data_IF_286149076739
#
_entry.id   IF_286149076739
#
_cell.length_a   1.000
_cell.length_b   1.000
_cell.length_c   1.000
_cell.angle_alpha   90.00
_cell.angle_beta   90.00
_cell.angle_gamma   90.00
#
_symmetry.space_group_name_H-M   'P 1'
#
loop_
_entity.id
_entity.type
_entity.pdbx_description
1 polymer ?
#
# COMPACT_ATOMS: atom_id res chain seq x y z
N UNK A 1 20.40 17.43 -12.10
CA UNK A 1 19.86 16.10 -12.53
C UNK A 1 18.94 16.05 -11.38
N UNK A 2 17.39 15.52 -11.54
CA UNK A 2 16.37 15.53 -10.92
C UNK A 2 16.72 13.74 -10.26
N UNK A 3 16.64 13.32 -8.59
CA UNK A 3 16.80 12.03 -8.06
C UNK A 3 15.45 11.78 -7.77
N UNK A 4 14.65 12.03 -9.03
CA UNK A 4 13.29 11.23 -9.00
C UNK A 4 13.14 10.10 -8.34
N UNK A 5 12.02 9.92 -7.82
CA UNK A 5 11.60 8.51 -7.62
C UNK A 5 10.81 7.56 -8.66
N UNK A 6 11.30 6.01 -8.85
CA UNK A 6 10.86 5.55 -9.77
C UNK A 6 9.54 4.72 -9.48
N UNK A 7 8.67 3.73 -10.09
CA UNK A 7 7.68 3.18 -9.45
C UNK A 7 8.16 2.29 -8.35
N UNK A 8 9.08 1.60 -8.52
CA UNK A 8 9.13 0.69 -7.59
C UNK A 8 9.62 1.45 -6.15
N UNK A 9 10.57 2.36 -6.30
CA UNK A 9 10.89 3.12 -5.16
C UNK A 9 9.63 3.70 -4.58
N UNK A 10 8.89 4.59 -4.98
CA UNK A 10 7.45 5.12 -4.72
C UNK A 10 6.57 3.93 -3.89
N UNK A 11 6.35 2.51 -4.51
CA UNK A 11 6.01 1.35 -4.05
C UNK A 11 6.66 0.91 -2.80
N UNK A 12 8.05 0.66 -2.60
CA UNK A 12 8.67 0.74 -1.47
C UNK A 12 8.42 1.66 -0.23
N UNK A 13 8.35 2.88 -0.52
CA UNK A 13 8.13 3.98 0.49
C UNK A 13 6.61 3.75 0.91
N UNK A 14 5.51 3.20 0.30
CA UNK A 14 3.79 3.27 0.20
C UNK A 14 4.48 1.67 1.34
N UNK A 15 5.13 0.80 0.75
CA UNK A 15 5.15 -0.48 1.61
C UNK A 15 5.54 -0.08 3.16
N UNK A 16 6.52 0.79 3.28
CA UNK A 16 7.61 1.09 5.10
C UNK A 16 5.78 1.87 5.37
N UNK A 17 5.58 2.68 4.85
CA UNK A 17 4.14 3.46 5.48
C UNK A 17 3.02 2.47 6.13
N UNK A 18 3.02 1.57 5.17
CA UNK A 18 1.71 0.55 5.44
C UNK A 18 2.26 -0.47 6.40
N UNK A 19 3.63 -1.44 6.39
CA UNK A 19 3.94 -2.04 6.78
C UNK A 19 4.31 -1.41 8.67
N UNK A 20 4.68 -0.29 8.85
CA UNK A 20 4.61 0.42 9.91
C UNK A 20 3.59 0.61 11.17
N UNK A 21 2.67 0.82 10.04
CA UNK A 21 0.94 0.96 10.70
C UNK A 21 0.45 -0.21 11.02
N UNK A 22 0.53 -1.55 10.19
CA UNK A 22 0.29 -3.07 10.46
C UNK A 22 1.18 -3.34 11.82
N UNK A 23 2.58 -3.01 12.17
CA UNK A 23 3.07 -3.09 13.04
C UNK A 23 2.72 -2.38 14.30
N UNK A 24 2.25 -1.47 14.17
CA UNK A 24 2.27 -0.28 15.47
C UNK A 24 0.90 -1.16 15.85
N UNK A 25 -0.13 -1.83 14.97
CA UNK A 25 -1.34 -2.31 15.32
C UNK A 25 -1.59 -4.08 15.56
N UNK A 26 -0.09 -4.46 15.73
CA UNK A 26 -0.21 -5.42 16.25
C UNK A 26 -0.46 -6.98 15.34
N UNK A 27 0.03 -6.79 14.07
CA UNK A 27 0.09 -7.66 12.91
C UNK A 27 1.47 -8.18 13.15
N UNK A 28 1.44 -9.69 12.86
CA UNK A 28 2.69 -10.53 12.78
C UNK A 28 2.69 -10.71 11.21
N UNK A 29 4.17 -10.37 10.94
CA UNK A 29 4.19 -10.70 9.49
C UNK A 29 4.17 -11.71 8.77
N UNK A 30 3.45 -12.93 8.01
CA UNK A 30 3.68 -14.13 7.71
C UNK A 30 4.25 -13.99 5.89
N UNK A 31 3.95 -13.09 5.26
CA UNK A 31 4.61 -12.89 4.30
C UNK A 31 4.92 -11.50 3.80
N UNK A 32 6.01 -11.04 3.25
CA UNK A 32 6.10 -9.65 2.35
C UNK A 32 6.36 -9.69 0.91
N UNK A 33 6.18 -9.05 0.52
CA UNK A 33 6.64 -8.97 -1.10
C UNK A 33 6.55 -7.54 -1.52
N UNK A 34 7.72 -6.81 -1.77
CA UNK A 34 7.99 -5.82 -2.70
C UNK A 34 7.89 -5.44 -4.15
N UNK A 35 7.86 -6.39 -4.60
CA UNK A 35 7.96 -6.17 -6.14
C UNK A 35 6.69 -5.86 -6.38
N UNK A 36 6.64 -4.42 -7.83
CA UNK A 36 5.40 -4.37 -8.25
C UNK A 36 3.81 -5.11 -8.29
N UNK A 37 4.34 -6.31 -8.88
CA UNK A 37 3.07 -6.94 -9.84
C UNK A 37 2.74 -8.34 -8.47
N UNK A 38 3.12 -8.23 -7.43
CA UNK A 38 3.01 -8.86 -6.72
C UNK A 38 2.27 -9.18 -5.89
N UNK A 39 1.26 -9.71 -5.90
CA UNK A 39 0.30 -9.41 -4.78
C UNK A 39 -0.49 -10.39 -4.03
N UNK A 40 -0.56 -10.48 -2.89
CA UNK A 40 -0.78 -9.34 -1.86
C UNK A 40 0.21 -9.01 -1.66
N UNK A 41 0.68 -8.04 -1.28
CA UNK A 41 2.55 -7.19 -0.76
C UNK A 41 2.30 -7.77 0.64
N UNK A 42 1.08 -7.82 1.49
CA UNK A 42 1.40 -8.76 2.94
C UNK A 42 0.45 -9.37 2.90
N UNK A 43 0.81 -10.47 3.51
CA UNK A 43 0.05 -12.03 4.40
C UNK A 43 0.37 -11.44 5.84
N UNK A 44 -0.66 -10.96 7.12
CA UNK A 44 -0.21 -10.90 8.07
C UNK A 44 -1.51 -11.83 8.82
N UNK A 45 -1.09 -11.82 10.08
CA UNK A 45 -1.82 -12.44 10.98
C UNK A 45 -2.24 -11.75 11.92
N UNK A 46 -3.22 -11.06 12.60
CA UNK A 46 -4.33 -11.00 13.70
C UNK A 46 -5.77 -11.59 14.44
N UNK A 47 -5.19 -11.40 15.89
CA UNK A 47 -6.30 -12.14 16.20
C UNK A 47 -6.60 -13.55 15.95
N UNK A 48 -5.40 -14.78 15.24
CA UNK A 48 -5.80 -15.80 14.82
C UNK A 48 -6.43 -15.74 12.89
N UNK A 49 -6.27 -14.40 12.46
CA UNK A 49 -6.87 -14.27 11.36
C UNK A 49 -6.06 -13.75 10.56
N UNK A 50 -6.30 -14.48 8.93
CA UNK A 50 -5.52 -13.97 7.91
C UNK A 50 -5.80 -13.09 7.45
N UNK A 51 -4.72 -11.97 7.23
CA UNK A 51 -5.17 -11.13 6.39
C UNK A 51 -4.52 -10.20 5.03
N UNK A 52 -4.87 -10.37 3.90
CA UNK A 52 -4.31 -10.46 2.53
C UNK A 52 -4.12 -8.60 2.30
N UNK A 53 -3.22 -8.01 2.38
CA UNK A 53 -3.16 -6.11 2.23
C UNK A 53 -2.60 -6.28 1.10
N UNK A 54 -3.32 -5.63 0.02
CA UNK A 54 -2.74 -4.86 -1.20
C UNK A 54 -2.27 -3.63 -1.15
N UNK A 55 -1.00 -3.01 -1.38
CA UNK A 55 -0.79 -1.80 -1.34
C UNK A 55 -0.29 -1.24 -2.88
N UNK A 56 -1.26 -0.05 -2.86
CA UNK A 56 -0.36 1.26 -3.91
C UNK A 56 -0.11 2.46 -3.21
N UNK A 57 0.94 2.88 -4.14
CA UNK A 57 1.71 3.62 -4.03
C UNK A 57 0.53 4.97 -5.02
N UNK A 58 0.28 5.93 -4.53
CA UNK A 58 -1.27 6.71 -5.39
C UNK A 58 -0.37 8.17 -5.52
N UNK A 59 -0.01 8.63 -6.93
CA UNK A 59 0.37 10.46 -6.77
C UNK A 59 -0.70 11.08 -7.14
N UNK A 60 -0.64 12.65 -6.27
CA UNK A 60 -1.38 13.40 -6.50
C UNK A 60 -1.39 13.84 -8.04
N UNK A 61 -2.83 13.99 -8.55
CA UNK A 61 -4.35 14.26 -8.08
C UNK A 61 -5.18 13.07 -7.41
N UNK A 62 -4.46 11.79 -8.10
CA UNK A 62 -5.26 10.65 -8.18
C UNK A 62 -5.52 10.19 -6.46
N UNK A 63 -7.07 9.71 -6.66
CA UNK A 63 -7.38 9.64 -4.93
C UNK A 63 -6.89 8.17 -4.48
N UNK A 64 -6.15 8.21 -3.37
CA UNK A 64 -5.54 6.64 -2.97
C UNK A 64 -6.93 6.00 -2.36
N UNK A 65 -7.82 6.38 -2.52
CA UNK A 65 -9.14 5.41 -1.25
C UNK A 65 -10.04 4.99 -3.00
N UNK A 66 -9.70 5.45 -4.32
CA UNK A 66 -9.79 4.79 -4.98
C UNK A 66 -9.69 2.93 -5.05
N UNK A 67 -10.48 2.74 -5.44
CA UNK A 67 -10.05 0.80 -5.69
C UNK A 67 -10.66 0.60 -6.96
N UNK A 68 -10.00 -0.22 -7.25
CA UNK A 68 -10.24 -0.65 -8.76
C UNK A 68 -10.59 -2.60 -8.14
N UNK A 69 -12.43 -2.21 -8.13
CA UNK A 69 -13.26 -3.50 -7.57
C UNK A 69 -12.89 -4.44 -8.47
N UNK A 70 -12.80 -4.51 -9.44
CA UNK A 70 -12.42 -6.11 -10.11
C UNK A 70 -11.44 -6.76 -10.01
N UNK A 71 -10.66 -5.90 -9.97
CA UNK A 71 -8.79 -6.28 -9.43
C UNK A 71 -9.11 -7.22 -8.09
N UNK A 72 -9.84 -6.40 -7.03
CA UNK A 72 -9.50 -6.36 -5.50
C UNK A 72 -10.76 -7.91 -5.41
N UNK A 73 -12.03 -7.61 -6.21
CA UNK A 73 -12.81 -8.93 -5.78
C UNK A 73 -11.91 -9.84 -6.20
N UNK A 74 -11.15 -10.31 -7.27
CA UNK A 74 -10.20 -11.52 -7.71
C UNK A 74 -9.21 -11.41 -6.40
N UNK A 75 -8.85 -10.82 -6.33
CA UNK A 75 -8.08 -10.60 -4.55
C UNK A 75 -8.52 -11.40 -3.79
N UNK A 76 -9.74 -11.05 -3.19
CA UNK A 76 -10.88 -11.56 -2.23
C UNK A 76 -11.05 -13.01 -2.41
N UNK A 77 -11.43 -13.21 -3.83
CA UNK A 77 -11.72 -15.02 -4.22
C UNK A 77 -10.64 -15.41 -3.76
N UNK A 78 -9.72 -15.30 -4.26
CA UNK A 78 -8.41 -15.91 -4.14
C UNK A 78 -7.99 -16.04 -2.08
N UNK A 79 -7.55 -15.05 -1.67
CA UNK A 79 -8.20 -14.76 -0.58
C UNK A 79 -9.45 -15.86 0.91
N UNK A 80 -10.18 -15.69 -0.27
CA UNK A 80 -11.47 -16.59 0.88
C UNK A 80 -11.01 -18.37 0.34
N UNK A 81 -10.11 -19.06 0.14
CA UNK A 81 -9.62 -20.24 -0.25
C UNK A 81 -8.60 -20.21 1.17
N UNK A 82 -8.21 -19.16 1.58
CA UNK A 82 -6.50 -19.74 2.38
C UNK A 82 -8.07 -18.65 3.98
N UNK A 83 -9.36 -18.72 3.84
CA UNK A 83 -10.28 -18.21 5.58
C UNK A 83 -9.60 -16.93 5.50
N UNK A 84 -8.92 -16.47 4.36
CA UNK A 84 -8.09 -14.91 4.87
C UNK A 84 -9.51 -13.57 4.28
N UNK A 85 -9.04 -12.56 5.51
CA UNK A 85 -9.39 -11.26 5.00
C UNK A 85 -8.60 -10.41 3.91
N UNK A 86 -9.57 -9.44 3.14
CA UNK A 86 -8.47 -9.24 2.18
C UNK A 86 -9.26 -7.90 2.65
N UNK A 87 -7.68 -7.02 2.52
CA UNK A 87 -7.63 -5.26 2.36
C UNK A 87 -7.17 -4.63 1.70
N UNK A 88 -6.98 -3.35 0.77
CA UNK A 88 -6.72 -2.34 0.25
C UNK A 88 -5.81 -1.29 0.99
N UNK A 89 -4.71 -1.16 0.78
CA UNK A 89 -3.95 0.28 1.15
C UNK A 89 -3.28 1.13 0.16
N UNK A 90 -4.28 2.03 -0.02
CA UNK A 90 -3.65 3.09 -0.87
C UNK A 90 -2.92 4.27 -0.24
N UNK A 91 -1.62 4.51 -0.66
CA UNK A 91 -0.99 5.78 -0.27
C UNK A 91 -0.85 6.76 -0.62
N UNK A 92 -1.09 7.57 -0.69
CA UNK A 92 -1.43 8.88 -1.40
C UNK A 92 -0.17 9.39 -0.93
N UNK A 93 0.72 9.89 -2.07
CA UNK A 93 2.04 10.54 -1.67
C UNK A 93 2.00 12.10 -2.98
N UNK A 94 2.70 12.87 -2.15
CA UNK A 94 2.92 14.56 -2.80
C UNK A 94 4.07 15.30 -2.75
N UNK A 95 4.81 15.97 -3.65
CA UNK A 95 5.75 16.82 -3.10
C UNK A 95 5.18 17.87 -2.40
N UNK A 96 6.08 18.33 -0.76
CA UNK A 96 5.39 18.97 0.25
C UNK A 96 5.15 20.45 -0.99
N UNK A 97 6.47 20.49 -1.84
CA UNK A 97 6.67 21.94 -1.95
C UNK A 97 5.46 22.60 -3.26
N UNK A 98 4.88 21.54 -3.89
CA UNK A 98 4.29 21.83 -5.17
C UNK A 98 3.93 20.15 -5.45
N UNK A 99 2.58 20.09 -5.40
CA UNK A 99 1.86 18.84 -5.33
C UNK A 99 1.88 18.05 -6.68
N UNK A 100 1.85 18.83 -7.45
CA UNK A 100 2.24 18.58 -8.85
C UNK A 100 4.14 18.16 -8.88
N UNK A 101 4.50 18.21 -9.11
CA UNK A 101 6.03 18.39 -8.69
C UNK A 101 6.72 16.36 -8.77
N UNK A 102 7.38 15.94 -9.85
CA UNK A 102 7.84 14.78 -8.95
C UNK A 102 7.82 14.29 -7.59
N UNK A 103 8.27 13.27 -7.21
CA UNK A 103 8.73 12.82 -5.66
C UNK A 103 10.43 12.86 -6.02
N UNK A 104 11.21 13.37 -4.88
CA UNK A 104 12.27 13.54 -5.24
C UNK A 104 13.04 12.74 -3.80
N UNK A 105 13.96 12.45 -4.45
CA UNK A 105 15.22 11.25 -2.72
C UNK A 105 15.25 12.97 -1.61
N UNK A 106 15.46 14.14 -1.80
CA UNK A 106 16.25 15.16 -1.71
C UNK A 106 15.20 16.00 -1.31
N UNK A 107 13.94 16.06 -1.64
CA UNK A 107 12.85 16.80 -0.95
C UNK A 107 11.75 15.78 0.21
N UNK A 108 11.07 16.72 0.75
CA UNK A 108 9.78 16.01 1.84
C UNK A 108 8.56 16.23 0.99
N UNK A 109 7.69 15.21 1.18
CA UNK A 109 6.76 14.85 0.66
C UNK A 109 5.72 14.56 1.86
N UNK A 110 4.64 14.72 1.15
CA UNK A 110 3.31 14.35 1.79
C UNK A 110 2.88 13.56 2.18
N UNK A 111 2.21 12.57 2.48
CA UNK A 111 1.50 11.25 2.72
C UNK A 111 -0.01 11.55 2.98
N UNK A 112 -0.77 10.89 2.48
CA UNK A 112 -2.57 10.60 2.48
C UNK A 112 -2.66 9.31 2.86
N UNK A 113 -2.60 8.82 3.66
CA UNK A 113 -2.95 7.53 4.09
C UNK A 113 -4.18 7.15 5.70
N UNK A 114 -5.23 6.53 4.95
CA UNK A 114 -6.22 6.46 6.20
C UNK A 114 -6.51 5.25 6.79
N UNK A 115 -5.59 4.45 6.68
CA UNK A 115 -5.32 2.96 7.13
C UNK A 115 -5.92 2.01 6.10
N UNK A 116 -6.44 0.63 6.11
CA UNK A 116 -7.10 -0.04 5.52
C UNK A 116 -8.40 0.07 5.11
N UNK A 117 -8.45 -0.60 4.25
CA UNK A 117 -10.33 -0.61 3.19
C UNK A 117 -10.18 -2.03 3.34
N UNK A 118 -11.19 -2.64 3.79
CA UNK A 118 -11.78 -4.25 3.78
C UNK A 118 -12.63 -4.28 2.47
N UNK A 119 -12.60 -4.89 1.64
CA UNK A 119 -13.12 -5.69 0.58
C UNK A 119 -14.16 -6.34 0.82
#
# INVERSE_FOLDING_TARGET
MKNELNKQELHNLAMNIVGKDLEDQGYEFLGIKSELKTNPQFVALKEKKLHFVVVRAVLYPDDPKKIDQIFMEGIREHALKFNARTFYAGVGIANSKDYELPITKDEDYIVNYDGLQEI
#
